data_IF_767111519708
#
_entry.id   IF_767111519708
#
_cell.length_a   1.000
_cell.length_b   1.000
_cell.length_c   1.000
_cell.angle_alpha   90.00
_cell.angle_beta   90.00
_cell.angle_gamma   90.00
#
_symmetry.space_group_name_H-M   'P 1'
#
loop_
_entity.id
_entity.type
_entity.pdbx_description
1 polymer ?
#
# COMPACT_ATOMS: atom_id res chain seq x y z
N UNK A 1 -17.04 2.62 -0.91
CA UNK A 1 -16.21 3.89 -1.38
C UNK A 1 -15.60 3.12 -3.15
N UNK A 2 -15.68 3.86 -4.17
CA UNK A 2 -14.88 3.60 -4.82
C UNK A 2 -13.45 3.12 -4.44
N UNK A 3 -12.49 1.80 -4.95
CA UNK A 3 -11.39 1.01 -4.33
C UNK A 3 -10.40 1.90 -4.94
N UNK A 4 -10.35 2.90 -5.93
CA UNK A 4 -9.92 3.70 -6.38
C UNK A 4 -9.50 5.50 -5.19
N UNK A 5 -10.95 5.60 -4.63
CA UNK A 5 -11.60 6.28 -3.77
C UNK A 5 -10.37 6.44 -2.70
N UNK A 6 -10.28 5.13 -2.33
CA UNK A 6 -9.78 4.17 -1.10
C UNK A 6 -8.27 4.29 -0.95
N UNK A 7 -7.64 4.18 -2.52
CA UNK A 7 -6.31 4.32 -2.42
C UNK A 7 -5.72 5.77 -2.66
N UNK A 8 -6.58 6.47 -3.07
CA UNK A 8 -6.16 7.90 -3.16
C UNK A 8 -6.14 8.89 -1.69
N UNK A 9 -7.19 8.33 -0.93
CA UNK A 9 -6.94 8.49 0.50
C UNK A 9 -5.66 8.06 1.80
N UNK A 10 -5.32 6.69 1.42
CA UNK A 10 -4.62 5.73 1.66
C UNK A 10 -3.08 6.50 1.18
N UNK A 11 -3.09 7.21 -0.20
CA UNK A 11 -2.01 8.09 -0.20
C UNK A 11 -1.49 9.05 0.05
N UNK A 12 -2.65 9.88 0.54
CA UNK A 12 -2.68 11.14 1.09
C UNK A 12 -2.65 11.29 2.73
N UNK A 13 -3.11 10.01 3.16
CA UNK A 13 -2.45 9.56 4.89
C UNK A 13 -1.07 9.94 5.19
N UNK A 14 -1.03 10.19 5.90
CA UNK A 14 0.61 10.87 6.93
C UNK A 14 0.98 9.52 7.54
N UNK A 15 2.07 8.88 7.13
CA UNK A 15 2.78 8.20 7.88
C UNK A 15 3.48 8.19 8.92
N UNK A 16 3.75 9.36 9.57
CA UNK A 16 4.88 10.20 11.16
C UNK A 16 3.80 9.42 12.28
N UNK A 17 4.40 9.18 13.10
CA UNK A 17 4.27 9.22 14.67
C UNK A 17 3.07 7.70 14.70
N UNK A 18 3.67 6.76 14.00
CA UNK A 18 2.79 5.33 13.94
C UNK A 18 3.33 4.88 15.11
N UNK A 19 2.39 3.75 15.78
CA UNK A 19 3.00 2.90 16.35
C UNK A 19 2.95 1.47 16.11
N UNK A 20 3.64 0.51 16.36
CA UNK A 20 4.10 -0.81 15.45
C UNK A 20 2.58 -1.51 15.39
N UNK A 21 1.45 -1.41 15.91
CA UNK A 21 0.16 -1.75 14.90
C UNK A 21 -0.15 -0.96 14.25
N UNK A 22 -0.68 0.29 14.51
CA UNK A 22 -0.76 1.29 13.38
C UNK A 22 0.07 0.65 11.69
N UNK A 23 1.54 0.28 11.93
CA UNK A 23 1.72 0.06 10.60
C UNK A 23 1.83 -1.07 10.50
N UNK A 24 1.06 -2.54 11.24
CA UNK A 24 0.82 -3.84 10.69
C UNK A 24 -0.48 -3.19 10.03
N UNK A 25 -1.14 -2.72 10.35
CA UNK A 25 -2.65 -2.37 10.04
C UNK A 25 -2.28 -1.47 8.39
N UNK A 26 -1.52 -0.65 8.57
CA UNK A 26 -0.70 -0.26 7.32
C UNK A 26 -0.74 -0.54 6.16
N UNK A 27 0.13 -1.88 6.49
CA UNK A 27 0.42 -2.84 5.47
C UNK A 27 -0.09 -3.45 5.29
N UNK A 28 -0.92 -4.28 6.01
CA UNK A 28 -2.13 -4.81 5.30
C UNK A 28 -3.36 -4.17 4.52
N UNK A 29 -3.36 -2.93 5.02
CA UNK A 29 -4.28 -2.04 3.91
C UNK A 29 -3.62 -1.72 2.12
N UNK A 30 -2.48 -1.81 2.39
CA UNK A 30 -1.61 -1.44 1.09
C UNK A 30 -2.19 -2.54 0.18
N UNK A 31 -1.81 -3.76 1.10
CA UNK A 31 -1.83 -5.11 0.38
C UNK A 31 -3.35 -4.92 -0.25
N UNK A 32 -4.36 -4.95 0.51
CA UNK A 32 -5.35 -5.20 0.16
C UNK A 32 -5.75 -4.38 -0.89
N UNK A 33 -5.43 -3.24 -1.05
CA UNK A 33 -6.08 -2.10 -2.07
C UNK A 33 -5.19 -1.99 -3.16
N UNK A 34 -4.03 -2.76 -3.14
CA UNK A 34 -3.12 -3.15 -4.62
C UNK A 34 -3.58 -4.77 -4.93
N UNK A 35 -4.63 -5.58 -4.24
CA UNK A 35 -4.78 -6.59 -4.88
C UNK A 35 -5.97 -6.30 -5.63
N UNK A 36 -7.00 -5.48 -5.23
CA UNK A 36 -8.81 -4.75 -5.72
C UNK A 36 -8.30 -4.26 -6.54
N UNK A 37 -7.18 -3.63 -6.53
CA UNK A 37 -6.75 -2.68 -7.76
C UNK A 37 -6.16 -3.74 -9.34
N UNK A 38 -5.90 -4.33 -9.04
CA UNK A 38 -5.22 -5.63 -9.94
C UNK A 38 -6.43 -6.48 -10.32
N UNK A 39 -7.46 -6.75 -9.61
CA UNK A 39 -8.34 -7.46 -10.12
C UNK A 39 -9.03 -6.26 -11.15
N UNK A 40 -9.11 -5.24 -10.98
CA UNK A 40 -9.98 -4.26 -11.82
C UNK A 40 -8.69 -4.28 -13.25
N UNK A 41 -7.37 -4.07 -12.86
CA UNK A 41 -6.83 -3.99 -13.94
C UNK A 41 -6.44 -4.86 -14.72
N UNK A 42 -6.89 -6.56 -14.34
CA UNK A 42 -6.86 -7.72 -15.09
C UNK A 42 -7.88 -7.58 -16.08
N UNK A 43 -8.88 -7.27 -16.03
CA UNK A 43 -10.25 -6.27 -17.07
C UNK A 43 -9.80 -5.63 -17.73
N UNK A 44 -9.68 -3.79 -17.46
CA UNK A 44 -9.62 -3.07 -17.99
C UNK A 44 -8.33 -2.65 -19.27
N UNK A 45 -7.33 -3.44 -18.61
CA UNK A 45 -5.83 -3.26 -18.77
C UNK A 45 -5.00 -1.77 -18.73
N UNK A 46 -6.08 -1.04 -18.17
CA UNK A 46 -5.89 1.19 -17.96
C UNK A 46 -4.51 0.96 -17.15
N UNK A 47 -3.62 1.55 -17.87
CA UNK A 47 -2.05 1.81 -17.34
C UNK A 47 -2.59 2.95 -16.11
N UNK A 48 -3.03 3.57 -16.06
CA UNK A 48 -3.54 4.65 -14.55
C UNK A 48 -3.36 3.33 -13.46
N UNK A 49 -4.04 2.20 -13.54
CA UNK A 49 -4.71 1.45 -12.24
C UNK A 49 -3.10 0.91 -11.56
N UNK A 50 -1.96 0.36 -12.98
CA UNK A 50 -0.83 0.25 -12.92
C UNK A 50 0.38 1.37 -11.87
N UNK A 51 0.25 2.51 -12.49
CA UNK A 51 0.56 3.75 -11.91
C UNK A 51 0.41 3.56 -10.11
N UNK A 52 -1.22 3.69 -9.93
CA UNK A 52 -1.66 3.58 -8.58
C UNK A 52 -1.00 2.67 -7.74
N UNK A 53 -0.91 1.35 -8.17
CA UNK A 53 -0.29 -0.27 -7.51
C UNK A 53 1.22 0.00 -7.17
N UNK A 54 2.05 1.20 -8.48
CA UNK A 54 3.15 1.50 -7.82
C UNK A 54 3.04 2.21 -7.06
N UNK A 55 2.60 3.17 -6.50
CA UNK A 55 2.45 4.20 -5.90
C UNK A 55 2.22 3.39 -4.55
N UNK A 56 1.60 2.87 -4.09
CA UNK A 56 0.85 2.17 -3.05
C UNK A 56 2.18 1.28 -2.49
N UNK A 57 2.16 0.36 -4.01
CA UNK A 57 3.84 -0.91 -2.70
C UNK A 57 4.76 -0.05 -2.79
N UNK A 58 5.61 1.33 -3.09
CA UNK A 58 6.43 2.17 -2.50
C UNK A 58 6.30 2.73 -0.92
N UNK A 59 4.80 3.16 -1.25
CA UNK A 59 4.26 3.37 0.30
C UNK A 59 4.24 1.98 1.37
N UNK A 60 3.76 0.93 0.96
CA UNK A 60 3.93 0.13 1.97
C UNK A 60 5.36 -0.43 2.04
N UNK A 61 5.99 -0.56 1.19
CA UNK A 61 7.73 -0.79 1.22
C UNK A 61 8.30 -0.16 2.63
N UNK A 62 7.95 1.01 2.54
CA UNK A 62 8.27 2.08 3.56
C UNK A 62 7.73 1.60 4.75
N UNK A 63 6.32 0.89 5.16
CA UNK A 63 6.19 0.70 6.08
C UNK A 63 6.63 -0.55 6.46
N UNK A 64 6.82 -1.18 5.72
CA UNK A 64 7.45 -2.90 5.90
C UNK A 64 8.82 -2.37 6.78
N UNK A 65 9.72 -1.59 5.59
CA UNK A 65 11.58 -1.21 6.36
C UNK A 65 11.10 -0.95 7.70
N UNK A 66 10.14 -0.07 8.10
CA UNK A 66 9.99 0.69 9.72
C UNK A 66 9.24 -0.59 10.53
N UNK A 67 8.62 -1.82 10.14
CA UNK A 67 8.21 -2.76 10.84
C UNK A 67 9.38 -3.61 11.25
N UNK A 68 10.38 -4.19 10.04
CA UNK A 68 11.40 -5.34 9.90
C UNK A 68 12.70 -4.59 10.96
N UNK A 69 12.80 -3.18 10.73
CA UNK A 69 14.32 -2.85 10.59
C UNK A 69 15.37 -2.90 9.83
N UNK A 70 15.80 -2.06 9.68
CA UNK A 70 17.05 -1.78 8.65
C UNK A 70 17.48 -3.02 8.21
N UNK A 71 17.33 -4.41 8.75
CA UNK A 71 17.89 -5.24 8.33
C UNK A 71 16.88 -6.24 7.18
N UNK A 72 17.02 -6.28 6.16
CA UNK A 72 16.31 -7.24 5.08
C UNK A 72 16.24 -8.57 5.43
N UNK A 73 17.47 -9.53 6.27
CA UNK A 73 17.47 -10.67 6.29
C UNK A 73 17.46 -11.43 7.59
N UNK A 74 16.59 -10.64 8.67
CA UNK A 74 16.07 -11.36 10.19
C UNK A 74 14.67 -11.94 9.55
N UNK A 75 15.04 -13.12 9.25
CA UNK A 75 13.98 -14.30 9.64
C UNK A 75 14.79 -15.49 10.12
#
# INVERSE_FOLDING_TARGET
>A
MDILEEAAVFEKAKMSHMSTSDRVVASREAKRLILAINEIYKKTKDSHLMDVMKRLTAKKKKIELRLRGRNPLAI
#
